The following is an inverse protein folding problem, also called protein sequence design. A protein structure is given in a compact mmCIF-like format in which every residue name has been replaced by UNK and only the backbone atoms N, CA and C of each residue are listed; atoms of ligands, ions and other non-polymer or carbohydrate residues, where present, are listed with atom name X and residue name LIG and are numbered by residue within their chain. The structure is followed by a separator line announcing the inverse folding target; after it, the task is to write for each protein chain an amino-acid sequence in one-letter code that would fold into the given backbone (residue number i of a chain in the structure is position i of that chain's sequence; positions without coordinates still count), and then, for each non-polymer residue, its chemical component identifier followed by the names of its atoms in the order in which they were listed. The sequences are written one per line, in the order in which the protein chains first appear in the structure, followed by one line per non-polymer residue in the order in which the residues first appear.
data_IF_747641272010
#
_entry.id   IF_747641272010
#
_cell.length_a   1.000
_cell.length_b   1.000
_cell.length_c   1.000
_cell.angle_alpha   90.00
_cell.angle_beta   90.00
_cell.angle_gamma   90.00
#
_symmetry.space_group_name_H-M   'P 1'
#
loop_
_entity.id
_entity.type
_entity.pdbx_description
1 polymer ?
#
# COMPACT_ATOMS: atom_id res chain seq x y z
N UNK A 1 -2.90 -22.70 -26.98
CA UNK A 1 -2.04 -23.19 -25.91
C UNK A 1 -0.87 -22.29 -25.65
N UNK A 2 -0.31 -21.90 -26.96
CA UNK A 2 0.73 -20.87 -26.87
C UNK A 2 0.25 -18.81 -26.01
N UNK A 3 -0.80 -18.77 -26.20
CA UNK A 3 -1.78 -17.32 -26.01
C UNK A 3 -2.01 -17.37 -24.31
N UNK A 4 -2.31 -18.65 -23.85
CA UNK A 4 -2.48 -18.76 -22.51
C UNK A 4 -1.48 -18.63 -21.54
N UNK A 5 -0.28 -19.69 -22.10
CA UNK A 5 1.31 -19.45 -21.85
C UNK A 5 1.60 -17.66 -21.78
N UNK A 6 1.42 -16.92 -22.54
CA UNK A 6 2.10 -15.85 -22.60
C UNK A 6 1.50 -15.01 -21.86
N UNK A 7 -0.11 -15.07 -21.64
CA UNK A 7 -0.85 -14.28 -20.74
C UNK A 7 0.03 -14.77 -19.00
N UNK A 8 0.01 -15.69 -18.82
CA UNK A 8 0.38 -16.35 -17.28
C UNK A 8 1.99 -15.73 -16.77
N UNK A 9 3.05 -15.90 -17.97
CA UNK A 9 4.24 -15.23 -18.14
C UNK A 9 4.33 -13.93 -17.95
N UNK A 10 3.24 -12.94 -18.11
CA UNK A 10 2.91 -12.00 -18.06
C UNK A 10 2.25 -11.48 -16.68
N UNK A 11 1.34 -12.47 -16.20
CA UNK A 11 1.22 -12.20 -15.24
C UNK A 11 1.88 -12.19 -14.15
N UNK A 12 2.69 -13.18 -14.17
CA UNK A 12 3.88 -13.60 -13.24
C UNK A 12 5.07 -12.27 -13.61
N UNK A 13 6.09 -11.70 -14.48
CA UNK A 13 6.06 -10.63 -14.53
C UNK A 13 5.43 -9.34 -13.65
N UNK A 14 4.19 -9.38 -14.32
CA UNK A 14 3.37 -7.80 -13.44
C UNK A 14 3.50 -8.74 -11.97
N UNK A 15 3.10 -9.02 -11.48
CA UNK A 15 3.27 -9.88 -9.41
C UNK A 15 4.81 -9.76 -9.28
N UNK A 16 5.91 -9.53 -10.03
CA UNK A 16 7.11 -9.60 -9.79
C UNK A 16 7.38 -7.78 -9.64
N UNK A 17 7.22 -7.23 -10.40
CA UNK A 17 7.09 -5.51 -10.75
C UNK A 17 6.34 -4.69 -9.90
N UNK A 18 5.00 -5.34 -9.35
CA UNK A 18 4.13 -5.11 -8.66
C UNK A 18 4.48 -5.19 -7.08
N UNK A 19 5.25 -6.23 -7.15
CA UNK A 19 5.63 -6.81 -5.64
C UNK A 19 6.82 -5.17 -4.84
N UNK A 20 7.64 -5.16 -6.38
CA UNK A 20 8.71 -3.93 -5.63
C UNK A 20 7.81 -2.56 -5.66
N UNK A 21 6.83 -2.07 -6.09
CA UNK A 21 5.85 -1.15 -6.22
C UNK A 21 5.22 -1.06 -5.01
N UNK A 22 4.73 -2.03 -4.30
CA UNK A 22 3.53 -2.62 -2.79
C UNK A 22 5.14 -2.19 -2.06
N UNK A 23 5.85 -2.92 -2.11
CA UNK A 23 6.85 -3.54 -0.82
C UNK A 23 7.59 -1.46 -0.64
N UNK A 24 7.89 -0.83 -1.31
CA UNK A 24 8.52 1.02 -1.83
C UNK A 24 7.16 1.18 -0.99
N UNK A 25 5.84 1.35 -1.44
CA UNK A 25 4.85 1.96 -0.28
C UNK A 25 4.99 1.83 0.40
N UNK A 26 4.81 0.29 0.92
CA UNK A 26 5.14 -0.21 2.68
C UNK A 26 6.09 0.39 3.22
N UNK A 27 7.20 0.46 2.90
CA UNK A 27 8.67 0.88 3.49
C UNK A 27 8.36 1.95 4.33
N UNK A 28 8.11 3.05 2.84
CA UNK A 28 7.34 4.16 2.99
C UNK A 28 6.45 5.19 3.96
N UNK A 29 5.32 4.20 4.02
CA UNK A 29 4.33 3.97 5.00
C UNK A 29 4.87 3.81 6.33
N UNK A 30 5.40 2.65 6.56
CA UNK A 30 6.31 2.64 7.53
C UNK A 30 6.89 3.79 8.47
N UNK A 31 7.88 4.34 7.60
CA UNK A 31 9.10 5.61 8.01
C UNK A 31 7.72 6.34 8.32
N UNK A 32 6.85 6.85 7.76
CA UNK A 32 6.04 7.77 7.92
C UNK A 32 5.26 8.00 9.19
N UNK A 33 4.49 6.99 9.37
CA UNK A 33 4.32 6.41 10.25
C UNK A 33 4.64 6.69 12.38
N UNK A 34 6.22 5.83 11.51
CA UNK A 34 7.09 5.87 12.69
C UNK A 34 7.37 7.56 12.91
N UNK A 35 7.96 8.02 11.82
CA UNK A 35 7.93 9.47 12.11
C UNK A 35 7.28 10.51 12.68
N UNK A 36 5.68 10.27 12.38
CA UNK A 36 4.48 10.68 12.82
C UNK A 36 4.64 10.65 14.41
N UNK A 37 4.16 9.44 14.51
CA UNK A 37 3.94 8.80 15.99
C UNK A 37 5.06 8.88 17.02
N UNK A 38 6.25 8.73 16.27
CA UNK A 38 7.43 8.91 17.60
C UNK A 38 7.71 10.50 17.71
N UNK A 39 7.58 11.40 17.12
CA UNK A 39 8.07 12.68 17.62
C UNK A 39 6.99 13.31 18.65
N UNK A 40 5.68 12.21 18.71
CA UNK A 40 5.17 12.71 19.93
C UNK A 40 5.02 11.49 21.30
N UNK A 41 5.54 10.39 21.03
CA UNK A 41 5.69 9.87 22.37
C UNK A 41 6.15 8.25 21.79
N UNK A 42 7.16 7.62 22.53
CA UNK A 42 7.78 6.43 21.87
C UNK A 42 7.25 5.15 21.76
N UNK A 43 6.22 5.30 22.08
CA UNK A 43 5.15 4.36 22.57
C UNK A 43 3.17 4.76 21.80
N UNK A 44 3.64 6.20 21.18
CA UNK A 44 2.37 6.82 20.24
C UNK A 44 1.38 5.29 19.62
N UNK A 45 1.94 3.90 19.09
CA UNK A 45 1.09 2.98 18.98
C UNK A 45 0.08 2.41 19.67
N UNK A 46 0.69 2.14 20.85
CA UNK A 46 0.15 1.49 21.74
C UNK A 46 -0.91 2.45 23.05
N UNK A 47 -0.78 3.89 22.68
CA UNK A 47 -1.77 4.58 23.46
C UNK A 47 -2.67 5.63 22.73
N UNK A 48 -4.37 5.12 23.57
CA UNK A 48 -5.41 5.94 23.08
C UNK A 48 -5.80 6.95 22.64
N UNK A 49 -4.75 8.06 23.13
CA UNK A 49 -4.63 9.71 23.10
C UNK A 49 -4.07 9.53 21.60
N UNK A 50 -3.27 8.70 20.74
CA UNK A 50 -3.14 9.28 19.81
C UNK A 50 -4.02 8.31 18.84
N UNK A 51 -4.45 7.35 19.06
CA UNK A 51 -5.34 6.87 18.46
C UNK A 51 -6.68 6.45 18.37
N UNK A 52 -7.10 8.09 17.83
CA UNK A 52 -8.61 8.07 18.05
C UNK A 52 -9.48 7.79 16.94
N UNK A 53 -9.12 7.69 16.03
CA UNK A 53 -9.60 7.86 14.56
C UNK A 53 -10.58 6.55 14.16
N UNK A 54 -10.64 5.76 14.97
CA UNK A 54 -11.18 4.24 14.90
C UNK A 54 -11.95 4.26 16.17
N UNK A 55 -13.77 5.07 16.25
CA UNK A 55 -14.31 5.20 17.35
C UNK A 55 -14.59 3.44 18.04
N UNK A 56 -14.01 2.97 17.53
CA UNK A 56 -14.69 0.92 17.71
C UNK A 56 -13.81 0.53 18.87
N UNK A 57 -14.12 0.68 20.38
CA UNK A 57 -13.18 -0.19 20.84
C UNK A 57 -12.73 -1.58 20.89
N UNK A 58 -13.55 -1.92 19.96
CA UNK A 58 -13.72 -3.94 20.05
C UNK A 58 -12.40 -3.90 18.33
N UNK A 59 -12.39 -3.08 17.50
CA UNK A 59 -11.45 -2.83 16.53
C UNK A 59 -9.92 -2.55 17.20
N UNK A 60 -10.35 -1.91 18.14
CA UNK A 60 -8.36 -1.01 18.85
C UNK A 60 -8.13 -2.34 19.65
N UNK A 61 -9.07 -2.83 20.57
CA UNK A 61 -8.42 -4.12 21.26
C UNK A 61 -7.90 -5.04 20.27
N UNK A 62 -8.41 -5.40 19.15
CA UNK A 62 -7.94 -6.34 18.09
C UNK A 62 -6.70 -6.22 17.73
N UNK A 63 -6.62 -4.65 17.59
CA UNK A 63 -5.35 -4.34 17.20
C UNK A 63 -3.96 -4.51 17.50
N UNK A 64 -4.42 -4.39 19.67
CA UNK A 64 -3.53 -4.34 20.62
C UNK A 64 -2.87 -5.87 20.51
N UNK A 65 -4.14 -6.76 20.24
CA UNK A 65 -3.99 -8.14 20.33
C UNK A 65 -3.21 -8.76 19.10
N UNK A 66 -3.39 -8.36 17.96
CA UNK A 66 -2.62 -8.59 16.79
C UNK A 66 -0.92 -8.11 17.04
N UNK A 67 -0.89 -7.15 17.51
CA UNK A 67 0.19 -6.54 17.78
C UNK A 67 1.40 -7.38 18.43
N UNK A 68 0.98 -7.58 19.71
CA UNK A 68 1.25 -8.53 20.94
C UNK A 68 1.45 -9.76 20.56
N UNK A 69 0.79 -10.46 19.32
CA UNK A 69 1.00 -11.63 18.60
C UNK A 69 1.88 -11.54 17.85
N UNK A 70 2.35 -10.51 17.50
CA UNK A 70 3.41 -10.10 15.82
C UNK A 70 4.86 -9.92 17.00
N UNK A 71 4.86 -9.01 18.41
CA UNK A 71 6.15 -8.92 19.34
C UNK A 71 6.50 -10.95 19.81
N UNK A 72 5.15 -11.30 20.18
CA UNK A 72 5.40 -12.80 20.59
C UNK A 72 6.17 -13.91 19.51
N UNK A 73 5.81 -14.05 18.33
CA UNK A 73 5.88 -14.61 17.72
C UNK A 73 7.17 -14.42 16.30
N UNK A 74 7.36 -13.62 16.26
CA UNK A 74 8.46 -12.79 15.50
C UNK A 74 9.44 -13.47 15.37
N UNK A 75 10.37 -14.24 14.41
CA UNK A 75 11.72 -14.40 14.36
C UNK A 75 12.75 -13.45 14.22
N UNK A 76 12.45 -11.83 14.27
CA UNK A 76 12.95 -11.01 14.13
C UNK A 76 14.03 -10.51 15.59
N UNK A 77 14.97 -10.87 15.18
CA UNK A 77 16.32 -11.01 16.54
C UNK A 77 15.98 -9.64 17.24
N UNK A 78 16.22 -8.45 16.40
CA UNK A 78 16.21 -7.10 16.92
C UNK A 78 14.79 -7.14 17.94
N UNK A 79 13.71 -7.40 17.90
CA UNK A 79 12.68 -7.55 18.56
C UNK A 79 12.66 -8.81 19.53
N UNK A 80 13.11 -9.85 19.50
CA UNK A 80 13.31 -10.38 20.33
C UNK A 80 14.29 -10.62 21.43
N UNK A 81 15.37 -9.21 21.28
CA UNK A 81 16.41 -8.69 21.69
C UNK A 81 16.38 -7.72 23.09
N UNK A 82 15.10 -6.99 22.24
CA UNK A 82 14.69 -6.06 23.05
C UNK A 82 13.68 -6.29 24.25
N UNK A 83 12.94 -7.46 23.84
CA UNK A 83 11.78 -7.52 24.73
C UNK A 83 12.64 -8.78 25.63
N UNK A 84 13.58 -8.96 25.56
CA UNK A 84 14.38 -9.96 26.50
C UNK A 84 15.16 -8.89 27.50
N UNK A 85 16.06 -8.16 27.21
CA UNK A 85 16.79 -7.05 27.46
C UNK A 85 15.54 -6.43 28.51
N UNK A 86 14.76 -5.78 28.55
CA UNK A 86 13.71 -5.21 28.91
C UNK A 86 12.32 -5.85 29.68
N UNK A 87 12.43 -6.75 29.18
CA UNK A 87 11.34 -7.55 29.77
C UNK A 87 9.69 -7.20 29.41
N UNK A 88 9.36 -6.77 28.59
CA UNK A 88 8.49 -6.06 27.80
C UNK A 88 8.01 -6.17 26.40
N UNK A 89 6.41 -6.81 26.16
CA UNK A 89 6.18 -6.77 24.84
C UNK A 89 5.76 -5.14 24.45
N UNK A 90 5.49 -4.28 24.86
CA UNK A 90 5.55 -2.80 24.83
C UNK A 90 6.58 -2.07 24.31
N UNK A 91 7.07 -2.63 22.76
CA UNK A 91 8.15 -2.22 21.93
C UNK A 91 7.96 -0.26 22.05
N UNK A 92 9.22 0.12 21.48
CA UNK A 92 8.73 1.42 21.26
C UNK A 92 8.61 1.62 19.60
N UNK A 93 8.25 2.52 18.99
CA UNK A 93 7.36 2.65 18.00
C UNK A 93 8.66 2.23 16.94
N UNK A 94 9.70 2.86 16.65
CA UNK A 94 10.42 1.99 15.55
C UNK A 94 10.90 1.02 15.60
N UNK A 95 10.82 0.27 17.26
CA UNK A 95 11.30 -1.35 17.15
C UNK A 95 9.69 -2.31 16.55
N UNK A 96 8.80 -1.47 16.60
CA UNK A 96 7.61 -2.30 16.83
C UNK A 96 6.71 -2.53 15.61
N UNK A 97 7.47 -1.17 15.00
CA UNK A 97 6.76 -0.97 13.53
C UNK A 97 7.34 -2.19 12.75
N UNK A 98 8.58 -2.50 13.12
CA UNK A 98 9.30 -3.26 12.26
C UNK A 98 8.95 -4.83 11.97
N UNK A 99 8.30 -5.07 12.38
CA UNK A 99 7.06 -6.37 12.58
C UNK A 99 5.81 -6.08 12.20
N UNK A 100 5.70 -5.16 11.63
CA UNK A 100 4.14 -4.93 11.21
C UNK A 100 3.85 -4.96 9.51
N UNK A 101 3.22 -5.94 9.35
CA UNK A 101 2.68 -6.15 7.42
C UNK A 101 1.92 -4.83 7.12
N UNK A 102 2.11 -4.95 5.89
CA UNK A 102 1.23 -3.94 5.05
C UNK A 102 -0.03 -3.54 6.40
N UNK A 103 -0.97 -4.68 6.41
CA UNK A 103 -2.23 -4.76 6.84
C UNK A 103 -2.33 -3.89 8.19
N UNK A 104 -1.34 -4.33 8.76
CA UNK A 104 -1.36 -3.96 10.41
C UNK A 104 -0.43 -2.12 10.34
N UNK A 105 0.27 -1.92 9.70
CA UNK A 105 0.33 -0.62 9.41
C UNK A 105 -1.21 0.52 8.37
N UNK A 106 -2.02 -0.30 7.77
CA UNK A 106 -3.04 0.12 7.07
C UNK A 106 -3.94 0.38 8.63
N UNK A 107 -4.37 -0.75 9.19
CA UNK A 107 -4.90 -0.50 10.52
C UNK A 107 -4.54 0.60 11.45
N UNK A 108 -3.09 0.76 12.13
CA UNK A 108 -2.62 1.94 12.82
C UNK A 108 -3.02 2.93 11.89
N UNK A 109 -2.66 3.08 10.81
CA UNK A 109 -2.83 4.27 10.29
C UNK A 109 -4.31 5.06 10.34
N UNK A 110 -5.10 4.11 10.29
CA UNK A 110 -6.60 3.86 10.23
C UNK A 110 -7.04 4.57 11.96
N UNK A 111 -6.47 3.82 12.69
CA UNK A 111 -6.60 4.20 14.16
C UNK A 111 -5.85 5.78 14.47
N UNK A 112 -5.06 5.77 14.01
CA UNK A 112 -4.58 7.30 14.46
C UNK A 112 -5.35 8.95 14.20
N UNK A 113 -5.44 9.83 14.99
CA UNK A 113 -6.06 10.72 15.28
C UNK A 113 -5.95 11.40 13.72
N UNK A 114 -7.01 11.99 13.35
CA UNK A 114 -7.31 12.91 12.26
C UNK A 114 -6.16 13.66 11.71
N UNK A 115 -5.48 14.23 12.69
CA UNK A 115 -4.42 15.59 12.48
C UNK A 115 -3.22 14.80 12.19
N UNK A 116 -3.18 13.02 12.84
CA UNK A 116 -1.65 12.60 12.56
C UNK A 116 -2.07 12.11 11.27
N UNK A 117 -3.13 11.55 10.81
CA UNK A 117 -3.40 10.81 9.40
C UNK A 117 -3.10 11.94 8.56
N UNK A 118 -3.89 13.28 8.82
CA UNK A 118 -3.36 14.04 8.15
C UNK A 118 -1.38 14.25 7.55
N UNK A 119 -1.10 14.60 8.32
CA UNK A 119 0.58 14.69 8.20
C UNK A 119 0.91 13.21 7.54
N UNK A 120 0.89 12.62 7.89
CA UNK A 120 1.17 11.25 6.82
C UNK A 120 0.71 11.39 5.38
N UNK A 121 -0.57 11.61 5.62
CA UNK A 121 -0.85 11.99 4.00
C UNK A 121 -0.48 12.88 3.54
N UNK A 122 -0.10 13.98 3.35
CA UNK A 122 0.37 15.06 3.42
C UNK A 122 2.06 14.92 2.88
N UNK A 123 2.84 14.00 3.16
CA UNK A 123 3.67 13.23 2.55
C UNK A 123 3.64 12.39 1.23
N UNK A 124 2.47 12.31 0.95
CA UNK A 124 2.09 11.43 0.15
C UNK A 124 1.56 11.93 -1.26
N UNK A 125 1.39 13.53 -0.90
CA UNK A 125 0.23 14.19 -1.68
C UNK A 125 -0.76 14.03 -1.98
N UNK A 126 -1.39 13.71 -0.75
CA UNK A 126 -2.39 13.09 -0.52
C UNK A 126 -3.51 13.56 0.46
N UNK A 127 -5.21 13.60 0.35
CA UNK A 127 -5.86 13.36 1.82
C UNK A 127 -5.95 12.62 2.53
N UNK A 128 -6.13 12.50 3.93
CA UNK A 128 -6.24 11.37 4.68
C UNK A 128 -6.79 10.21 4.24
N UNK A 129 -8.32 10.72 3.41
CA UNK A 129 -8.81 9.59 2.84
C UNK A 129 -8.51 8.66 1.79
N UNK A 130 -8.39 9.75 0.44
CA UNK A 130 -7.35 9.43 -0.66
C UNK A 130 -6.59 7.96 -0.26
N UNK A 131 -5.09 8.80 0.70
CA UNK A 131 -4.30 7.53 1.22
C UNK A 131 -5.02 6.12 2.02
N UNK A 132 -6.21 6.66 2.82
CA UNK A 132 -6.54 5.32 3.05
C UNK A 132 -7.24 4.70 2.46
N UNK A 133 -7.91 5.34 1.43
CA UNK A 133 -8.44 4.45 0.40
C UNK A 133 -7.56 3.21 -0.74
N UNK A 134 -6.64 4.19 -0.97
CA UNK A 134 -5.32 4.03 -1.45
C UNK A 134 -4.48 2.47 -0.92
N UNK A 135 -4.51 2.85 0.35
CA UNK A 135 -3.82 1.97 0.44
C UNK A 135 -4.44 0.17 0.84
N UNK A 136 -5.88 0.73 0.83
CA UNK A 136 -6.70 -0.42 1.11
C UNK A 136 -6.39 -1.33 -0.13
N UNK A 137 -6.50 -0.28 -1.27
CA UNK A 137 -6.94 -0.93 -2.73
C UNK A 137 -5.70 -2.06 -2.63
N UNK A 138 -4.93 -1.27 -2.71
CA UNK A 138 -3.06 -1.68 -2.90
C UNK A 138 -3.33 -3.33 -1.53
N UNK A 139 -3.48 -3.08 -0.81
CA UNK A 139 -3.20 -4.23 -0.11
C UNK A 139 -4.08 -5.76 -0.57
N UNK A 140 -5.40 -5.45 -1.04
CA UNK A 140 -6.35 -6.42 -1.84
C UNK A 140 -5.43 -6.71 -2.93
N UNK A 141 -4.35 -5.55 -3.74
CA UNK A 141 -4.03 -6.78 -4.84
C UNK A 141 -2.77 -7.02 -4.89
N UNK A 142 -2.11 -6.73 -3.61
CA UNK A 142 -0.85 -7.11 -3.39
C UNK A 142 -1.07 -9.07 -2.90
N UNK A 143 -2.47 -8.98 -2.24
CA UNK A 143 -2.59 -9.89 -1.41
C UNK A 143 -2.80 -11.17 -2.73
N UNK A 144 -3.90 -10.68 -3.30
CA UNK A 144 -3.88 -11.46 -4.47
C UNK A 144 -2.43 -12.26 -5.40
N UNK A 145 -1.70 -10.95 -5.47
CA UNK A 145 -0.39 -11.60 -5.73
C UNK A 145 0.18 -12.31 -5.09
N UNK A 146 0.03 -12.08 -3.45
CA UNK A 146 0.76 -13.34 -2.83
C UNK A 146 0.18 -14.99 -2.74
N UNK A 147 -1.13 -14.51 -3.21
CA UNK A 147 -1.65 -16.00 -3.17
C UNK A 147 -1.67 -16.50 -4.72
N UNK A 148 -0.91 -15.82 -5.74
CA UNK A 148 -0.38 -16.42 -7.31
C UNK A 148 -1.93 -16.55 -7.79
N UNK A 149 -2.53 -15.79 -7.42
CA UNK A 149 -3.87 -15.54 -8.32
C UNK A 149 -3.82 -14.95 -9.37
N UNK A 150 -4.36 -14.61 -10.38
CA UNK A 150 -4.10 -13.78 -11.79
C UNK A 150 -5.17 -12.16 -11.47
N UNK A 151 -3.76 -11.75 -11.81
CA UNK A 151 -3.58 -9.87 -11.12
C UNK A 151 -3.97 -9.20 -12.45
N UNK A 152 -3.74 -9.28 -13.53
CA UNK A 152 -3.89 -8.65 -14.44
C UNK A 152 -5.47 -8.26 -14.67
N UNK A 153 -6.43 -9.15 -14.83
CA UNK A 153 -8.36 -9.06 -14.77
C UNK A 153 -8.58 -8.88 -13.73
N UNK A 154 -7.81 -9.07 -12.55
CA UNK A 154 -8.97 -8.59 -11.16
C UNK A 154 -9.45 -7.52 -11.36
N UNK A 155 -10.14 -7.71 -9.99
CA UNK A 155 -11.46 -6.86 -9.96
C UNK A 155 -11.07 -6.86 -7.81
N UNK A 156 -10.61 -5.77 -7.99
CA UNK A 156 -10.37 -5.12 -6.18
C UNK A 156 -12.10 -4.10 -5.98
N UNK A 157 -12.83 -4.59 -5.06
CA UNK A 157 -13.75 -3.76 -4.86
C UNK A 157 -14.07 -2.57 -4.25
N UNK A 158 -13.33 -2.48 -3.35
CA UNK A 158 -12.42 -1.27 -2.59
C UNK A 158 -12.98 -0.07 -3.28
N UNK A 159 -12.93 1.07 -3.22
CA UNK A 159 -13.21 2.32 -3.88
C UNK A 159 -12.22 2.84 -3.45
N UNK A 160 -11.40 3.48 -4.34
CA UNK A 160 -10.41 4.52 -4.86
C UNK A 160 -11.04 6.14 -4.74
N UNK A 161 -10.71 6.55 -3.43
CA UNK A 161 -10.96 8.10 -3.54
C UNK A 161 -10.03 8.58 -4.40
N UNK A 162 -10.75 9.62 -5.33
CA UNK A 162 -9.57 10.76 -6.48
C UNK A 162 -10.16 12.24 -6.43
N UNK A 163 -11.14 12.34 -5.13
CA UNK A 163 -12.32 13.81 -5.83
C UNK A 163 -11.66 14.58 -4.41
N UNK A 164 -11.15 14.39 -4.03
CA UNK A 164 -10.70 15.21 -2.30
C UNK A 164 -9.56 16.42 -2.46
N UNK A 165 -9.02 15.64 -3.97
CA UNK A 165 -8.01 16.87 -4.19
C UNK A 165 -8.20 16.90 -5.58
N UNK A 166 -9.01 18.79 -5.78
CA UNK A 166 -9.13 19.49 -7.38
C UNK A 166 -7.48 19.96 -8.21
N UNK A 167 -6.69 19.16 -7.22
CA UNK A 167 -4.95 19.49 -7.94
C UNK A 167 -3.85 18.17 -8.34
N UNK A 168 -4.77 17.20 -8.08
CA UNK A 168 -4.09 16.40 -8.43
C UNK A 168 -4.67 15.90 -10.24
N UNK A 169 -4.08 16.54 -10.85
CA UNK A 169 -4.10 16.61 -12.21
C UNK A 169 -3.55 14.49 -13.02
N UNK A 170 -2.74 14.80 -12.45
CA UNK A 170 -1.64 13.21 -12.76
C UNK A 170 -3.27 12.61 -12.40
N UNK A 171 -4.14 12.23 -11.48
CA UNK A 171 -4.67 10.97 -11.11
C UNK A 171 -6.20 11.05 -12.26
N UNK A 172 -6.50 12.24 -12.73
CA UNK A 172 -8.11 12.83 -13.58
C UNK A 172 -8.16 12.03 -14.36
N UNK A 173 -7.37 11.27 -14.60
CA UNK A 173 -8.29 10.28 -15.70
C UNK A 173 -8.31 8.81 -15.34
N UNK A 174 -8.69 8.93 -14.20
CA UNK A 174 -8.97 7.66 -13.20
C UNK A 174 -11.02 7.92 -12.62
N UNK A 175 -11.54 6.67 -13.68
CA UNK A 175 -12.83 6.81 -13.21
C UNK A 175 -13.20 5.85 -11.99
N UNK A 176 -14.40 7.36 -10.78
CA UNK A 176 -14.85 6.59 -9.99
C UNK A 176 -15.23 4.94 -10.18
N UNK A 177 -15.21 4.49 -9.14
CA UNK A 177 -16.29 2.96 -9.24
C UNK A 177 -15.58 1.96 -10.31
N UNK A 178 -13.70 2.43 -10.78
CA UNK A 178 -13.79 1.51 -11.95
C UNK A 178 -13.41 0.48 -10.75
N UNK A 179 -13.08 -0.86 -10.49
CA UNK A 179 -12.77 -2.25 -9.92
C UNK A 179 -11.27 -2.54 -10.59
N UNK A 180 -11.03 -2.55 -11.73
CA UNK A 180 -10.33 -3.43 -12.70
C UNK A 180 -8.85 -2.89 -12.11
N UNK A 181 -7.50 -3.52 -12.29
CA UNK A 181 -6.42 -3.89 -11.56
C UNK A 181 -5.53 -2.21 -12.01
N UNK A 182 -5.64 -1.59 -13.04
CA UNK A 182 -5.49 -0.55 -13.23
C UNK A 182 -4.93 0.74 -12.53
N UNK A 183 -6.55 0.89 -12.23
CA UNK A 183 -6.78 1.61 -11.25
C UNK A 183 -5.70 1.55 -9.82
N UNK A 184 -5.67 0.81 -9.61
CA UNK A 184 -4.64 -0.11 -8.14
C UNK A 184 -3.39 0.52 -8.50
N UNK A 185 -2.83 -0.42 -9.92
CA UNK A 185 -1.40 -0.25 -9.92
C UNK A 185 -1.00 1.84 -10.36
N UNK A 186 -1.97 2.74 -10.53
CA UNK A 186 -1.80 3.41 -11.33
C UNK A 186 -1.90 4.12 -9.67
N UNK A 187 -2.88 4.51 -8.51
CA UNK A 187 -2.32 4.71 -7.42
C UNK A 187 -1.10 4.31 -6.73
N UNK A 188 -0.31 3.03 -6.99
CA UNK A 188 0.80 2.71 -6.21
C UNK A 188 1.88 3.58 -7.21
N UNK A 189 2.15 3.67 -8.26
CA UNK A 189 2.95 4.22 -9.18
C UNK A 189 2.70 5.84 -8.63
N UNK A 190 1.50 6.38 -8.45
CA UNK A 190 1.84 7.50 -7.56
C UNK A 190 2.80 7.58 -6.41
N UNK A 191 2.14 6.71 -5.65
CA UNK A 191 3.09 7.05 -4.22
C UNK A 191 4.63 6.35 -4.54
N UNK A 192 4.68 5.66 -5.03
CA UNK A 192 5.90 4.65 -5.48
C UNK A 192 6.88 6.57 -6.04
N UNK A 193 6.08 7.68 -6.59
CA UNK A 193 7.15 8.69 -7.14
C UNK A 193 7.15 9.80 -6.41
N UNK A 194 6.09 9.72 -5.26
CA UNK A 194 6.32 10.66 -3.94
C UNK A 194 7.51 10.03 -3.18
N UNK A 195 8.12 8.78 -3.01
CA UNK A 195 8.95 8.28 -2.42
C UNK A 195 10.00 7.93 -3.13
N UNK A 196 10.26 8.88 -4.24
CA UNK A 196 11.59 9.04 -5.25
C UNK A 196 12.24 7.25 -5.73
N UNK A 197 11.13 6.32 -5.55
CA UNK A 197 11.10 5.12 -6.13
C UNK A 197 10.87 4.93 -7.99
N UNK A 198 12.02 5.65 -8.23
CA UNK A 198 11.81 5.57 -9.61
C UNK A 198 11.99 4.67 -10.79
N UNK A 199 12.79 3.49 -9.58
CA UNK A 199 13.02 2.29 -10.24
C UNK A 199 12.14 1.26 -10.60
N UNK A 200 10.92 1.51 -9.17
CA UNK A 200 9.99 0.46 -9.48
C UNK A 200 8.70 0.85 -9.90
N UNK A 201 8.71 2.51 -10.01
CA UNK A 201 8.13 3.10 -11.54
C UNK A 201 8.20 2.43 -12.65
N UNK A 202 9.71 2.38 -13.12
CA UNK A 202 9.79 1.90 -14.46
C UNK A 202 9.56 0.74 -14.83
N UNK A 203 10.06 -0.25 -14.00
CA UNK A 203 9.87 -1.95 -13.58
C UNK A 203 8.35 -1.98 -13.96
N UNK A 204 7.84 -1.13 -13.57
CA UNK A 204 6.08 -2.01 -13.88
C UNK A 204 5.25 -0.82 -15.18
N UNK A 205 6.14 -0.20 -15.31
CA UNK A 205 5.83 0.26 -16.19
C UNK A 205 6.19 -0.58 -17.68
N UNK A 206 7.41 -0.82 -17.37
CA UNK A 206 8.09 -2.01 -18.55
C UNK A 206 7.27 -2.90 -18.36
N UNK A 207 6.81 -3.46 -17.16
CA UNK A 207 5.85 -5.07 -17.35
C UNK A 207 4.48 -5.12 -17.85
N UNK A 208 4.00 -3.66 -17.69
CA UNK A 208 2.85 -3.38 -18.57
C UNK A 208 2.98 -3.36 -20.15
N UNK A 209 4.36 -2.29 -20.50
CA UNK A 209 4.24 -2.42 -22.19
C UNK A 209 4.84 -3.81 -22.69
N UNK A 210 4.94 -5.05 -21.96
CA UNK A 210 4.86 -6.25 -22.18
C UNK A 210 3.82 -6.84 -22.43
N UNK A 211 2.83 -6.76 -22.41
CA UNK A 211 1.11 -7.46 -22.15
C UNK A 211 1.22 -7.94 -23.85
N UNK A 212 1.04 -8.89 -23.38
CA UNK A 212 1.02 -9.47 -24.87
C UNK A 212 -0.40 -9.73 -25.37
N UNK A 213 -0.17 -9.36 -26.77
CA UNK A 213 -1.69 -8.79 -28.15
C UNK A 213 -2.25 -10.32 -27.98
N UNK A 214 -3.02 -11.29 -27.70
CA UNK A 214 -3.43 -12.83 -27.76
C UNK A 214 -4.89 -12.31 -27.03
N UNK A 215 -5.18 -13.83 -27.35
CA UNK A 215 -6.76 -13.71 -27.36
C UNK A 215 -7.66 -11.69 -26.77
N UNK A 216 -7.23 -11.75 -27.95
CA UNK A 216 -8.50 -10.22 -28.29
C UNK A 216 -7.86 -9.26 -27.03
N UNK A 217 -7.35 -9.58 -25.72
CA UNK A 217 -6.51 -8.76 -24.87
C UNK A 217 -5.45 -7.88 -24.23
N UNK A 218 -5.69 -7.00 -24.24
CA UNK A 218 -4.44 -6.32 -24.44
C UNK A 218 -4.43 -4.98 -22.68
N UNK A 219 -3.28 -4.41 -23.08
CA UNK A 219 -3.66 -3.62 -21.40
C UNK A 219 -4.51 -2.79 -21.09
N UNK A 220 -5.70 -2.47 -22.00
CA UNK A 220 -6.82 -1.78 -21.76
C UNK A 220 -7.67 -2.88 -21.39
N UNK A 221 -7.67 -3.90 -21.36
CA UNK A 221 -8.60 -4.97 -20.51
C UNK A 221 -8.12 -5.00 -18.93
N UNK A 222 -6.92 -4.10 -18.37
CA UNK A 222 -6.33 -4.19 -16.50
C UNK A 222 -7.49 -2.88 -16.36
N UNK A 223 -8.19 -2.03 -17.77
CA UNK A 223 -9.02 -0.72 -17.16
C UNK A 223 -7.84 0.18 -17.88
N UNK A 224 -6.69 0.03 -18.06
CA UNK A 224 -5.39 1.28 -18.66
C UNK A 224 -6.56 2.81 -19.79
N UNK A 225 -6.16 3.94 -19.90
CA UNK A 225 -6.76 4.64 -20.79
C UNK A 225 -5.85 4.28 -21.90
N UNK A 226 -6.51 4.66 -23.03
CA UNK A 226 -5.79 5.15 -24.47
C UNK A 226 -5.01 6.08 -24.07
N UNK A 227 -3.26 5.70 -23.87
CA UNK A 227 -2.11 6.75 -24.41
C UNK A 227 -1.41 6.66 -22.61
N UNK A 228 -1.93 6.25 -21.63
CA UNK A 228 -1.59 5.51 -20.56
C UNK A 228 -0.19 5.98 -20.50
N UNK A 229 0.93 5.31 -21.78
CA UNK A 229 2.02 5.46 -20.99
C UNK A 229 3.00 6.64 -21.48
N UNK A 230 1.96 7.74 -22.38
CA UNK A 230 2.60 9.22 -22.14
C UNK A 230 1.77 9.94 -21.27
N UNK A 231 1.57 9.70 -20.12
CA UNK A 231 0.49 10.44 -19.17
C UNK A 231 2.13 11.21 -17.91
N UNK A 232 2.05 11.88 -17.48
CA UNK A 232 2.97 12.17 -16.62
C UNK A 232 2.77 11.10 -15.29
N UNK A 233 2.04 10.67 -14.81
CA UNK A 233 2.23 9.43 -14.42
C UNK A 233 3.06 8.52 -14.51
N UNK A 234 3.31 7.95 -15.60
CA UNK A 234 4.22 7.10 -15.98
C UNK A 234 5.47 7.06 -16.63
N UNK A 235 6.28 8.56 -16.44
CA UNK A 235 7.90 9.60 -17.19
C UNK A 235 8.01 9.53 -15.63
N UNK A 236 9.45 9.50 -15.77
CA UNK A 236 10.62 9.51 -14.26
C UNK A 236 11.08 10.72 -15.16
#
# INVERSE_FOLDING_TARGET
MGDVLALNQFDQQLRTALGGLFGSVEIAQRARIGETLGRRDPQAHLRPDFLQGGLDPAAHKHFHTEYKNVVKWTKDPVIQRYAKEYGTDELPLWIGLEGLNLGLLIQLYRFMSRPLRQEVADAFDASAKELGSWLRRIRELRNLSAHHQVIWNARTPSPVRTTERRHCLVLQHLEQGDTRTYLTVAVANFLAKQVQDFAAVEATRSALLQFPDVLQFDVHSLGAPYGWEHTSLWHV
#
